data_IF_988527530033
#
_entry.id   IF_988527530033
#
_cell.length_a   1.000
_cell.length_b   1.000
_cell.length_c   1.000
_cell.angle_alpha   90.00
_cell.angle_beta   90.00
_cell.angle_gamma   90.00
#
_symmetry.space_group_name_H-M   'P 1'
#
loop_
_entity.id
_entity.type
_entity.pdbx_description
1 polymer ?
#
# COMPACT_ATOMS: atom_id res chain seq x y z
N UNK A 1 30.77 60.33 -25.91
CA UNK A 1 31.24 58.84 -25.28
C UNK A 1 30.86 58.57 -23.73
N UNK A 2 29.52 57.64 -24.42
CA UNK A 2 28.45 57.33 -22.93
C UNK A 2 28.46 56.24 -23.16
N UNK A 3 29.73 55.53 -21.57
CA UNK A 3 29.97 54.09 -21.41
C UNK A 3 28.34 53.69 -20.57
N UNK A 4 27.43 52.69 -21.83
CA UNK A 4 26.54 52.03 -20.78
C UNK A 4 27.29 50.76 -19.80
N UNK A 5 27.49 50.87 -18.67
CA UNK A 5 27.17 49.72 -17.81
C UNK A 5 25.85 49.20 -17.51
N UNK A 6 25.76 47.97 -18.12
CA UNK A 6 24.95 46.51 -18.19
C UNK A 6 25.12 46.02 -16.75
N UNK A 7 24.06 46.37 -15.75
CA UNK A 7 23.96 45.54 -14.28
C UNK A 7 23.44 44.56 -15.13
N UNK A 8 23.85 42.96 -15.12
CA UNK A 8 23.29 41.96 -14.98
C UNK A 8 22.77 41.46 -14.04
N UNK A 9 21.18 41.89 -13.37
CA UNK A 9 20.75 41.13 -12.27
C UNK A 9 20.21 39.55 -12.64
N UNK A 10 21.50 38.76 -12.26
CA UNK A 10 21.00 37.42 -12.17
C UNK A 10 20.40 36.80 -10.98
N UNK A 11 18.62 37.00 -11.46
CA UNK A 11 17.96 36.45 -10.60
C UNK A 11 17.61 34.76 -10.54
N UNK A 12 18.67 34.29 -9.31
CA UNK A 12 18.24 33.04 -9.14
C UNK A 12 16.87 32.36 -8.41
N UNK A 13 16.38 31.86 -9.24
CA UNK A 13 14.67 31.12 -8.74
C UNK A 13 15.41 29.89 -7.88
N UNK A 14 15.02 29.88 -6.25
CA UNK A 14 15.34 28.71 -5.62
C UNK A 14 14.26 27.82 -5.71
N UNK A 15 14.55 26.73 -6.72
CA UNK A 15 13.88 25.97 -6.07
C UNK A 15 13.49 25.49 -5.32
N UNK A 16 12.92 25.61 -3.88
CA UNK A 16 12.73 24.96 -2.55
C UNK A 16 11.80 23.73 -3.04
N UNK A 17 12.17 22.91 -3.22
CA UNK A 17 11.35 21.68 -3.68
C UNK A 17 10.59 21.26 -2.09
N UNK A 18 9.56 21.46 -1.89
CA UNK A 18 8.41 21.43 -0.80
C UNK A 18 8.30 19.72 -0.87
N UNK A 19 9.39 19.12 -0.01
CA UNK A 19 8.99 17.73 0.54
C UNK A 19 7.71 17.38 1.19
N UNK A 20 6.78 17.35 0.10
CA UNK A 20 4.95 16.83 0.96
C UNK A 20 5.31 15.73 1.30
N UNK A 21 5.17 15.23 3.02
CA UNK A 21 5.30 14.09 3.06
C UNK A 21 3.71 13.77 3.17
N UNK A 22 3.23 12.95 2.51
CA UNK A 22 1.88 11.97 2.41
C UNK A 22 1.54 12.31 4.13
N UNK A 23 0.84 12.49 4.06
CA UNK A 23 0.22 12.77 5.63
C UNK A 23 -0.60 11.48 5.91
N UNK A 24 -0.53 10.92 7.09
CA UNK A 24 -0.69 10.05 7.92
C UNK A 24 -2.33 9.48 7.91
N UNK A 25 -2.67 8.74 7.36
CA UNK A 25 -4.15 8.36 7.35
C UNK A 25 -5.12 8.60 8.75
N UNK A 26 -6.12 9.39 9.17
CA UNK A 26 -7.18 8.79 10.24
C UNK A 26 -7.20 7.93 10.47
N UNK A 27 -7.68 6.90 9.48
CA UNK A 27 -8.41 5.79 9.86
C UNK A 27 -7.16 5.07 8.84
N UNK A 28 -6.70 3.54 9.11
CA UNK A 28 -6.26 2.34 8.26
C UNK A 28 -7.31 1.22 8.31
N UNK A 29 -7.74 1.06 6.59
CA UNK A 29 -8.49 -0.84 6.99
C UNK A 29 -8.00 -1.54 6.12
N UNK A 30 -7.25 -3.00 6.90
CA UNK A 30 -6.57 -3.91 6.50
C UNK A 30 -7.60 -5.06 6.78
N UNK A 31 -7.47 -5.96 5.81
CA UNK A 31 -7.62 -7.61 6.24
C UNK A 31 -6.89 -8.64 6.55
N UNK A 32 -7.49 -9.61 7.54
CA UNK A 32 -6.75 -10.53 7.90
C UNK A 32 -6.93 -11.94 7.01
N UNK A 33 -6.69 -12.76 7.45
CA UNK A 33 -6.94 -13.93 6.89
C UNK A 33 -6.05 -15.44 7.64
N UNK A 34 -7.31 -16.44 7.35
CA UNK A 34 -6.00 -17.65 8.69
C UNK A 34 -5.17 -17.74 7.43
N UNK A 35 -4.62 -17.77 5.98
CA UNK A 35 -4.07 -18.39 5.25
C UNK A 35 -3.10 -17.51 5.15
N UNK A 36 -2.86 -16.39 5.85
CA UNK A 36 -2.21 -15.39 6.24
C UNK A 36 -1.16 -15.09 7.47
N UNK A 37 -0.37 -16.29 8.27
CA UNK A 37 -0.37 -15.94 9.71
C UNK A 37 0.46 -14.30 10.01
N UNK A 38 1.12 -13.82 8.75
CA UNK A 38 2.00 -12.54 9.26
C UNK A 38 0.55 -11.51 9.60
N UNK A 39 -0.34 -11.86 9.21
CA UNK A 39 -1.59 -10.85 9.40
C UNK A 39 -2.17 -10.96 10.86
N UNK A 40 -2.39 -12.07 10.95
CA UNK A 40 -2.96 -12.26 12.16
C UNK A 40 -1.96 -11.89 13.70
N UNK A 41 -0.64 -12.37 13.19
CA UNK A 41 0.09 -11.78 14.31
C UNK A 41 0.76 -10.10 14.25
N UNK A 42 0.27 -9.56 13.37
CA UNK A 42 0.46 -8.01 13.14
C UNK A 42 -0.88 -7.61 14.05
N UNK A 43 -2.01 -8.43 14.28
CA UNK A 43 -3.61 -7.81 14.27
C UNK A 43 -3.34 -8.36 15.99
N UNK A 44 -3.12 -9.48 16.05
CA UNK A 44 -2.83 -9.92 17.45
C UNK A 44 -2.00 -9.31 18.44
N UNK A 45 -0.82 -9.02 17.94
CA UNK A 45 0.54 -7.88 18.58
C UNK A 45 0.30 -6.55 18.64
N UNK A 46 -1.25 -6.08 17.74
CA UNK A 46 -1.18 -4.48 17.98
C UNK A 46 0.09 -3.96 17.32
N UNK A 47 0.91 -4.58 16.40
CA UNK A 47 1.83 -3.92 15.88
C UNK A 47 1.71 -2.70 15.50
N UNK A 48 1.01 -2.21 13.98
CA UNK A 48 0.23 -1.31 13.50
C UNK A 48 -0.05 -0.06 14.43
N UNK A 49 -1.27 -0.23 15.46
CA UNK A 49 -1.66 0.10 16.71
C UNK A 49 -0.55 0.98 17.06
N UNK A 50 0.43 0.28 17.44
CA UNK A 50 1.48 0.77 18.46
C UNK A 50 2.70 1.14 16.96
N UNK A 51 3.04 1.27 15.94
CA UNK A 51 3.47 2.15 15.34
C UNK A 51 2.66 3.77 15.15
N UNK A 52 1.36 3.22 14.70
CA UNK A 52 1.00 4.32 14.09
C UNK A 52 -0.23 4.81 15.36
N UNK A 53 -0.10 5.69 16.51
CA UNK A 53 -0.83 5.50 17.74
C UNK A 53 -1.58 6.78 17.32
N UNK A 54 -1.65 7.53 16.26
CA UNK A 54 -2.70 8.80 16.16
C UNK A 54 -3.66 8.07 14.84
N UNK A 55 -3.25 7.18 14.50
CA UNK A 55 -4.69 6.22 13.01
C UNK A 55 -5.33 5.27 13.85
N UNK A 56 -6.50 5.28 13.58
CA UNK A 56 -7.59 4.22 13.90
C UNK A 56 -7.38 2.90 12.79
N UNK A 57 -6.71 2.11 13.42
CA UNK A 57 -6.64 0.76 12.71
C UNK A 57 -7.74 -0.11 12.53
N UNK A 58 -8.52 -0.54 11.25
CA UNK A 58 -9.45 -1.01 11.36
C UNK A 58 -9.35 -2.66 10.35
N UNK A 59 -9.82 -3.75 11.49
CA UNK A 59 -9.48 -5.25 10.87
C UNK A 59 -10.84 -5.45 10.07
N UNK A 60 -10.53 -6.05 8.96
CA UNK A 60 -11.56 -7.03 8.16
C UNK A 60 -10.94 -8.74 7.72
N UNK A 61 -11.98 -9.31 8.57
CA UNK A 61 -11.81 -10.56 7.88
C UNK A 61 -12.12 -10.81 6.35
N UNK A 62 -11.30 -11.77 5.57
CA UNK A 62 -11.38 -12.34 4.28
C UNK A 62 -11.24 -13.78 4.26
N UNK A 63 -12.44 -14.48 3.85
CA UNK A 63 -12.21 -15.70 3.61
C UNK A 63 -11.13 -16.00 2.50
N UNK A 64 -10.16 -15.78 1.70
CA UNK A 64 -9.55 -16.13 0.76
C UNK A 64 -9.60 -14.69 -0.67
N UNK A 65 -8.36 -15.42 -1.62
CA UNK A 65 -8.26 -13.88 -1.94
C UNK A 65 -8.77 -13.44 -2.82
N UNK A 66 -10.15 -13.67 -3.08
CA UNK A 66 -10.79 -13.81 -4.07
C UNK A 66 -11.97 -12.73 -3.32
N UNK A 67 -11.71 -12.63 -1.62
CA UNK A 67 -12.97 -11.64 -1.11
C UNK A 67 -11.36 -10.30 -0.76
N UNK A 68 -10.87 -10.99 -0.43
CA UNK A 68 -9.50 -10.04 0.00
C UNK A 68 -9.64 -8.97 -1.36
N UNK A 69 -9.72 -9.11 -2.70
CA UNK A 69 -9.88 -8.26 -3.59
C UNK A 69 -10.84 -7.68 -4.07
N UNK A 70 -12.14 -8.30 -3.60
CA UNK A 70 -13.33 -7.68 -3.72
C UNK A 70 -13.38 -6.29 -2.67
N UNK A 71 -13.34 -6.58 -1.48
CA UNK A 71 -12.98 -5.77 -0.36
C UNK A 71 -11.68 -4.34 -0.69
N UNK A 72 -10.62 -4.89 -1.59
CA UNK A 72 -10.22 -3.79 -2.37
C UNK A 72 -10.56 -2.67 -3.15
N UNK A 73 -11.28 -3.42 -4.12
CA UNK A 73 -11.96 -2.91 -5.27
C UNK A 73 -12.83 -2.09 -4.27
N UNK A 74 -14.00 -2.45 -3.62
CA UNK A 74 -14.92 -1.71 -3.37
C UNK A 74 -14.09 -0.54 -2.30
N UNK A 75 -13.00 -0.40 -1.76
CA UNK A 75 -12.14 0.48 -1.04
C UNK A 75 -13.16 -0.23 0.70
N UNK A 76 -13.35 -1.22 0.87
CA UNK A 76 -13.63 -1.92 2.02
C UNK A 76 -12.75 -1.89 3.16
N UNK A 77 -11.24 -1.77 2.47
CA UNK A 77 -9.96 -2.30 2.95
C UNK A 77 -9.57 -1.24 2.13
N UNK A 78 -8.17 -0.94 2.50
CA UNK A 78 -7.04 -0.23 1.71
C UNK A 78 -5.87 -1.03 1.83
N UNK A 79 -5.43 -1.98 2.49
CA UNK A 79 -5.01 -3.00 2.25
C UNK A 79 -5.47 -4.49 2.30
N UNK A 80 -4.52 -5.60 1.52
CA UNK A 80 -5.07 -6.97 0.98
C UNK A 80 -4.25 -7.68 1.01
N UNK A 81 -4.34 -9.07 1.60
CA UNK A 81 -3.62 -10.08 1.46
C UNK A 81 -4.27 -10.98 0.00
N UNK A 82 -3.16 -11.31 -0.57
CA UNK A 82 -4.18 -12.05 -1.97
C UNK A 82 -2.69 -12.70 -2.78
N UNK A 83 -3.44 -14.29 -3.03
CA UNK A 83 -2.32 -15.19 -3.81
C UNK A 83 -1.97 -14.53 -4.67
N UNK A 84 -1.10 -14.39 -5.86
CA UNK A 84 -0.17 -13.81 -6.75
C UNK A 84 -0.70 -14.05 -8.25
N UNK A 85 -1.50 -15.40 -8.47
CA UNK A 85 -2.06 -15.08 -9.38
C UNK A 85 -3.30 -14.99 -9.66
N UNK A 86 -4.22 -14.83 -8.06
CA UNK A 86 -5.36 -13.48 -8.49
C UNK A 86 -5.21 -12.23 -8.40
N UNK A 87 -4.27 -11.61 -8.09
CA UNK A 87 -3.42 -9.95 -7.82
C UNK A 87 -3.74 -9.51 -9.36
N UNK A 88 -2.73 -10.99 -10.34
CA UNK A 88 -2.59 -10.81 -11.48
C UNK A 88 -3.91 -10.66 -12.46
N UNK A 89 -4.77 -11.94 -12.25
CA UNK A 89 -5.87 -11.62 -13.08
C UNK A 89 -6.88 -10.39 -12.53
N UNK A 90 -6.81 -10.01 -11.40
CA UNK A 90 -7.56 -8.79 -11.32
C UNK A 90 -7.52 -7.53 -11.52
N UNK A 91 -5.57 -7.47 -11.80
CA UNK A 91 -5.24 -6.09 -12.68
C UNK A 91 -5.54 -6.43 -14.26
N UNK A 92 -5.36 -8.08 -14.83
CA UNK A 92 -5.70 -8.08 -16.45
C UNK A 92 -7.04 -7.66 -16.24
N UNK A 93 -8.36 -7.99 -15.26
CA UNK A 93 -9.27 -7.33 -15.73
C UNK A 93 -9.86 -6.02 -15.33
N UNK A 94 -8.70 -5.20 -15.40
CA UNK A 94 -8.69 -3.44 -15.49
C UNK A 94 -8.67 -3.42 -13.71
N UNK A 95 -8.58 -4.22 -12.37
CA UNK A 95 -8.31 -3.68 -11.43
C UNK A 95 -6.90 -2.59 -11.05
N UNK A 96 -7.26 -1.38 -10.96
CA UNK A 96 -6.45 -0.49 -10.10
C UNK A 96 -4.86 -0.92 -9.29
N UNK A 97 -5.06 -1.86 -8.49
CA UNK A 97 -4.77 -2.59 -7.50
C UNK A 97 -2.73 -2.35 -7.60
N UNK A 98 -2.28 -2.28 -6.89
CA UNK A 98 -0.97 -2.00 -6.91
C UNK A 98 -0.35 -3.25 -5.47
N UNK A 99 0.69 -4.11 -6.28
CA UNK A 99 1.75 -4.41 -5.54
C UNK A 99 2.51 -3.95 -4.21
N UNK A 100 2.59 -3.96 -3.28
CA UNK A 100 3.15 -2.79 -2.21
C UNK A 100 4.59 -4.08 -1.71
N UNK A 101 4.35 -5.30 -1.45
CA UNK A 101 5.00 -6.22 -0.52
C UNK A 101 4.67 -7.78 -1.19
N UNK A 102 5.45 -8.41 -1.17
CA UNK A 102 5.64 -9.98 -1.76
C UNK A 102 6.16 -10.95 -0.19
N UNK A 103 5.06 -11.39 0.53
CA UNK A 103 5.17 -11.41 2.13
C UNK A 103 6.10 -13.21 1.72
N UNK A 104 6.17 -13.99 1.03
CA UNK A 104 6.37 -15.14 0.50
C UNK A 104 6.11 -16.00 -0.92
N UNK A 105 7.10 -16.87 -0.94
CA UNK A 105 7.22 -17.26 -2.35
C UNK A 105 7.49 -18.72 -2.07
N UNK A 106 6.42 -19.86 -1.09
CA UNK A 106 6.62 -20.96 -1.41
C UNK A 106 5.82 -21.49 -2.26
N UNK A 107 5.77 -22.76 -2.72
CA UNK A 107 4.64 -23.27 -3.90
C UNK A 107 3.60 -23.81 -2.57
N UNK A 108 2.48 -23.41 -2.48
CA UNK A 108 1.64 -23.38 -1.81
C UNK A 108 0.03 -24.19 -2.67
N UNK A 109 0.45 -25.34 -3.83
CA UNK A 109 -0.49 -25.75 -3.97
C UNK A 109 0.00 -26.71 -4.65
N UNK A 110 -0.36 -28.10 -4.64
CA UNK A 110 0.50 -29.69 -5.13
C UNK A 110 -0.70 -30.30 -5.77
N UNK A 111 -0.95 -31.22 -6.88
CA UNK A 111 -1.56 -31.87 -7.13
C UNK A 111 -1.44 -33.24 -6.59
N UNK A 112 -2.27 -33.99 -5.72
CA UNK A 112 -1.92 -34.86 -5.34
C UNK A 112 -2.75 -36.28 -5.86
N UNK A 113 -2.35 -37.06 -6.20
CA UNK A 113 -2.60 -38.18 -6.71
C UNK A 113 -2.05 -39.32 -5.86
N UNK A 114 -3.67 -39.98 -6.66
CA UNK A 114 -3.80 -41.64 -5.55
C UNK A 114 -2.61 -42.92 -6.59
#
# INVERSE_FOLDING_TARGET
>A
MTNFKLLSTSLILGLIGTYTHAAVPNTLKLDYAYYAPTSLVVKEQKLLEKALPKTEIKWVFSQGSNRSLEYLNSGSVDFASTAGLAAVLSRANGSPIKTVYIQSQPEWTALVVA
#
